data_IF_156191821804
#
_entry.id   IF_156191821804
#
_cell.length_a   1.000
_cell.length_b   1.000
_cell.length_c   1.000
_cell.angle_alpha   90.00
_cell.angle_beta   90.00
_cell.angle_gamma   90.00
#
_symmetry.space_group_name_H-M   'P 1'
#
loop_
_entity.id
_entity.type
_entity.pdbx_description
1 polymer ?
#
# COMPACT_ATOMS: atom_id res chain seq x y z
N UNK A 1 21.42 -29.42 -15.34
CA UNK A 1 20.93 -28.60 -16.28
C UNK A 1 21.20 -27.43 -16.54
N UNK A 2 21.97 -26.80 -17.25
CA UNK A 2 22.89 -25.74 -17.56
C UNK A 2 21.97 -24.84 -17.93
N UNK A 3 21.25 -23.35 -17.12
CA UNK A 3 20.54 -22.53 -17.30
C UNK A 3 21.38 -20.91 -17.23
N UNK A 4 20.75 -20.16 -18.49
CA UNK A 4 21.33 -18.54 -18.41
C UNK A 4 20.25 -17.56 -18.08
N UNK A 5 20.69 -16.41 -17.83
CA UNK A 5 19.86 -15.35 -17.76
C UNK A 5 18.73 -14.88 -18.72
N UNK A 6 19.31 -15.64 -20.16
CA UNK A 6 18.21 -15.18 -21.00
C UNK A 6 16.68 -16.22 -20.70
N UNK A 7 16.76 -16.98 -20.21
CA UNK A 7 15.60 -18.39 -19.57
C UNK A 7 14.71 -17.09 -18.84
N UNK A 8 14.91 -15.74 -18.45
CA UNK A 8 14.65 -15.15 -17.51
C UNK A 8 14.53 -13.82 -17.87
N UNK A 9 13.04 -12.74 -17.64
CA UNK A 9 12.61 -11.57 -18.39
C UNK A 9 13.16 -10.91 -17.61
N UNK A 10 13.40 -10.95 -15.95
CA UNK A 10 13.47 -9.84 -15.21
C UNK A 10 15.25 -10.15 -14.91
N UNK A 11 15.72 -8.37 -16.06
CA UNK A 11 17.15 -8.23 -15.96
C UNK A 11 17.80 -7.78 -14.76
N UNK A 12 16.85 -7.14 -14.00
CA UNK A 12 17.58 -6.46 -12.50
C UNK A 12 17.30 -7.48 -11.38
N UNK A 13 17.22 -8.63 -11.50
CA UNK A 13 16.99 -9.72 -10.50
C UNK A 13 18.19 -9.99 -10.11
N UNK A 14 18.40 -10.16 -8.87
CA UNK A 14 19.33 -11.25 -7.85
C UNK A 14 19.98 -11.91 -8.30
N UNK A 15 18.99 -13.37 -9.27
CA UNK A 15 19.00 -14.33 -9.60
C UNK A 15 19.41 -14.06 -11.09
N UNK A 16 19.85 -13.25 -11.93
CA UNK A 16 20.07 -13.42 -12.56
C UNK A 16 21.62 -12.80 -12.76
N UNK A 17 21.84 -11.67 -11.58
CA UNK A 17 23.44 -11.26 -11.17
C UNK A 17 23.95 -12.82 -10.74
N UNK A 18 23.13 -13.29 -10.33
CA UNK A 18 24.00 -14.77 -9.39
C UNK A 18 24.22 -15.65 -10.55
N UNK A 19 23.50 -16.04 -11.61
CA UNK A 19 24.06 -16.33 -12.80
C UNK A 19 25.35 -15.97 -13.17
N UNK A 20 25.09 -14.45 -13.91
CA UNK A 20 26.51 -13.54 -14.36
C UNK A 20 27.63 -13.76 -13.26
N UNK A 21 27.62 -13.75 -12.75
CA UNK A 21 28.70 -14.20 -11.23
C UNK A 21 29.35 -15.22 -11.15
N UNK A 22 28.42 -16.69 -10.99
CA UNK A 22 29.02 -17.97 -10.48
C UNK A 22 28.86 -18.74 -11.35
N UNK A 23 27.94 -18.42 -12.60
CA UNK A 23 28.29 -19.33 -14.13
C UNK A 23 29.52 -19.06 -15.34
N UNK A 24 29.87 -20.08 -15.91
CA UNK A 24 30.41 -19.90 -16.64
C UNK A 24 30.21 -19.82 -18.22
N UNK A 25 30.81 -19.47 -19.56
CA UNK A 25 30.90 -19.19 -20.62
C UNK A 25 30.31 -20.66 -21.26
N UNK A 26 29.16 -21.06 -21.03
CA UNK A 26 28.92 -22.27 -21.36
C UNK A 26 27.71 -21.81 -22.81
N UNK A 27 27.04 -23.15 -23.14
CA UNK A 27 25.72 -23.22 -24.03
C UNK A 27 24.80 -23.91 -23.05
N UNK A 28 23.74 -22.74 -22.47
CA UNK A 28 22.56 -22.85 -22.13
C UNK A 28 21.83 -24.16 -22.69
N UNK A 29 21.43 -24.81 -22.23
CA UNK A 29 20.54 -26.23 -22.32
C UNK A 29 19.07 -26.04 -22.50
N UNK A 30 18.58 -25.24 -22.07
CA UNK A 30 16.97 -24.41 -22.02
C UNK A 30 16.92 -23.57 -23.42
N UNK A 31 17.81 -22.40 -23.28
CA UNK A 31 17.44 -21.45 -24.86
C UNK A 31 18.65 -21.45 -25.80
N UNK A 32 19.33 -22.28 -25.76
CA UNK A 32 20.52 -22.94 -26.40
C UNK A 32 21.91 -21.33 -26.74
N UNK A 33 21.34 -20.77 -26.10
CA UNK A 33 22.27 -19.72 -26.17
C UNK A 33 23.96 -19.87 -25.60
N UNK A 34 24.61 -19.34 -26.37
CA UNK A 34 26.24 -19.60 -26.38
C UNK A 34 26.94 -18.40 -26.07
N UNK A 35 26.56 -17.18 -25.84
CA UNK A 35 26.71 -16.42 -25.53
C UNK A 35 26.41 -15.35 -23.97
N UNK A 36 26.00 -16.17 -23.44
CA UNK A 36 25.95 -15.87 -21.30
C UNK A 36 26.83 -17.51 -20.78
N UNK A 37 26.73 -16.19 -19.46
CA UNK A 37 27.45 -17.27 -18.58
C UNK A 37 26.28 -18.13 -18.64
N UNK A 38 26.44 -19.64 -18.20
CA UNK A 38 25.21 -20.38 -17.90
C UNK A 38 25.64 -21.05 -16.35
N UNK A 39 25.14 -21.60 -15.68
CA UNK A 39 24.97 -21.86 -14.21
C UNK A 39 23.98 -23.33 -14.21
N UNK A 40 24.07 -24.55 -13.56
CA UNK A 40 23.44 -25.71 -13.43
C UNK A 40 22.55 -24.84 -11.86
N UNK A 41 21.55 -25.25 -12.67
CA UNK A 41 19.99 -25.21 -12.38
C UNK A 41 19.97 -25.89 -10.42
N UNK A 42 20.79 -26.37 -10.39
CA UNK A 42 20.75 -27.29 -8.61
C UNK A 42 21.20 -26.09 -7.66
N UNK A 43 22.00 -25.25 -8.23
CA UNK A 43 22.64 -23.97 -7.48
C UNK A 43 21.84 -22.75 -7.45
N UNK A 44 20.25 -22.83 -8.15
CA UNK A 44 18.96 -21.81 -8.25
C UNK A 44 18.26 -22.69 -7.23
N UNK A 45 18.18 -23.86 -6.68
CA UNK A 45 17.07 -24.65 -5.97
C UNK A 45 16.15 -23.95 -4.49
N UNK A 46 17.50 -23.29 -3.94
CA UNK A 46 16.82 -22.36 -2.85
C UNK A 46 15.84 -21.37 -3.03
N UNK A 47 16.11 -20.39 -4.24
CA UNK A 47 15.23 -19.72 -5.15
C UNK A 47 14.18 -20.07 -4.83
N UNK A 48 14.24 -21.36 -5.98
CA UNK A 48 13.31 -21.62 -6.45
C UNK A 48 12.22 -22.63 -5.48
N UNK A 49 12.86 -22.80 -4.33
CA UNK A 49 12.14 -23.02 -3.25
C UNK A 49 11.19 -22.02 -2.58
N UNK A 50 12.02 -21.18 -2.45
CA UNK A 50 11.64 -19.24 -1.80
C UNK A 50 10.21 -19.31 -2.49
N UNK A 51 10.36 -19.00 -3.91
CA UNK A 51 9.85 -18.52 -5.21
C UNK A 51 8.35 -19.29 -4.73
N UNK A 52 8.56 -20.87 -4.93
CA UNK A 52 7.37 -21.73 -4.63
C UNK A 52 6.40 -21.69 -3.50
N UNK A 53 7.21 -21.98 -2.34
CA UNK A 53 6.37 -21.69 -0.98
C UNK A 53 5.44 -20.62 -1.38
N UNK A 54 5.55 -19.38 -1.85
CA UNK A 54 4.22 -18.52 -1.76
C UNK A 54 3.06 -19.38 -2.75
N UNK A 55 3.18 -20.23 -2.79
CA UNK A 55 1.97 -20.66 -3.50
C UNK A 55 1.42 -22.11 -2.57
N UNK A 56 0.13 -22.26 -2.89
CA UNK A 56 -1.04 -23.55 -2.42
C UNK A 56 -1.53 -24.37 -3.65
N UNK A 57 -1.87 -25.09 -3.80
CA UNK A 57 -2.63 -25.94 -4.30
C UNK A 57 -4.09 -25.19 -4.46
N UNK A 58 -5.48 -24.57 -5.18
CA UNK A 58 -6.33 -24.54 -5.48
C UNK A 58 -7.07 -24.83 -6.23
N UNK A 59 -8.69 -24.83 -6.27
CA UNK A 59 -9.51 -25.39 -7.30
C UNK A 59 -9.81 -24.05 -7.82
N UNK A 60 -9.90 -23.35 -7.25
CA UNK A 60 -10.10 -21.87 -7.82
C UNK A 60 -9.05 -21.08 -8.80
N UNK A 61 -7.82 -21.61 -8.67
CA UNK A 61 -6.59 -21.67 -9.09
C UNK A 61 -6.42 -21.00 -10.36
N UNK A 62 -5.48 -21.03 -11.06
CA UNK A 62 -4.47 -20.96 -12.31
C UNK A 62 -3.20 -21.88 -12.49
N UNK A 63 -2.98 -22.83 -13.28
CA UNK A 63 -1.51 -23.24 -13.63
C UNK A 63 -0.28 -22.76 -12.72
N UNK A 64 0.10 -23.45 -12.10
CA UNK A 64 1.95 -22.40 -11.66
C UNK A 64 2.47 -21.58 -12.54
N UNK A 65 2.65 -22.32 -13.94
CA UNK A 65 3.52 -21.38 -14.94
C UNK A 65 2.91 -20.03 -15.33
N UNK A 66 1.30 -20.19 -15.27
CA UNK A 66 0.46 -19.37 -15.82
C UNK A 66 0.27 -17.83 -14.65
N UNK A 67 0.43 -18.33 -12.96
CA UNK A 67 0.39 -17.90 -12.41
C UNK A 67 1.81 -16.75 -11.98
N UNK A 68 3.13 -17.21 -12.01
CA UNK A 68 3.88 -16.74 -11.74
C UNK A 68 4.37 -15.67 -13.37
N UNK A 69 3.85 -16.49 -14.81
CA UNK A 69 3.78 -15.29 -15.74
C UNK A 69 3.20 -14.44 -15.72
N UNK A 70 1.87 -14.15 -15.05
CA UNK A 70 0.97 -13.36 -15.82
C UNK A 70 1.10 -12.24 -14.43
N UNK A 71 1.50 -12.39 -13.01
CA UNK A 71 1.73 -11.49 -11.98
C UNK A 71 2.90 -11.38 -12.17
N UNK A 72 4.14 -11.64 -12.94
CA UNK A 72 6.12 -11.30 -12.31
C UNK A 72 6.17 -11.15 -13.91
N UNK A 73 5.59 -11.88 -14.97
CA UNK A 73 5.93 -12.05 -16.13
C UNK A 73 7.52 -12.47 -16.36
N UNK A 74 7.84 -13.81 -15.35
CA UNK A 74 9.27 -14.11 -14.85
C UNK A 74 10.21 -14.93 -15.62
N UNK A 75 9.82 -15.47 -17.00
CA UNK A 75 10.19 -16.90 -17.31
C UNK A 75 10.24 -15.52 -19.22
N UNK A 76 11.47 -16.12 -20.06
CA UNK A 76 11.48 -15.34 -21.15
C UNK A 76 10.49 -15.97 -22.29
N UNK A 77 10.20 -16.88 -22.12
CA UNK A 77 9.21 -17.76 -22.80
C UNK A 77 8.09 -18.84 -22.22
N UNK A 78 7.34 -19.77 -22.63
CA UNK A 78 6.25 -20.57 -22.02
C UNK A 78 7.51 -21.68 -21.56
N UNK A 79 8.47 -22.42 -23.21
CA UNK A 79 9.04 -23.25 -22.71
C UNK A 79 10.59 -23.66 -21.82
N UNK A 80 10.73 -21.95 -21.79
CA UNK A 80 12.20 -21.48 -20.69
C UNK A 80 11.19 -22.16 -19.47
N UNK A 81 9.95 -21.49 -19.08
CA UNK A 81 9.29 -21.83 -17.73
C UNK A 81 9.01 -23.34 -17.31
N UNK A 82 8.61 -24.00 -18.43
CA UNK A 82 7.80 -25.31 -18.72
C UNK A 82 9.54 -26.29 -18.47
N UNK A 83 10.30 -25.93 -18.84
CA UNK A 83 11.54 -27.02 -18.66
C UNK A 83 12.09 -26.71 -17.34
N UNK A 84 12.40 -25.38 -16.56
CA UNK A 84 12.81 -25.18 -15.84
C UNK A 84 11.88 -25.37 -14.16
N UNK A 85 10.78 -25.51 -14.58
CA UNK A 85 9.95 -25.56 -13.84
C UNK A 85 9.56 -26.92 -13.40
N UNK A 86 9.76 -28.11 -14.53
CA UNK A 86 9.24 -29.63 -14.61
C UNK A 86 10.25 -29.77 -14.12
N UNK A 87 11.75 -29.22 -14.22
CA UNK A 87 13.27 -30.12 -12.78
C UNK A 87 13.21 -29.60 -11.69
N UNK A 88 12.81 -28.30 -11.44
CA UNK A 88 12.73 -27.62 -10.25
C UNK A 88 11.64 -28.58 -9.30
N UNK A 89 10.31 -28.46 -9.35
CA UNK A 89 9.40 -29.75 -9.28
C UNK A 89 9.91 -30.76 -8.62
N UNK A 90 11.28 -31.81 -9.38
CA UNK A 90 11.24 -32.76 -9.15
C UNK A 90 12.60 -33.00 -8.22
N UNK A 91 13.36 -31.70 -7.85
CA UNK A 91 14.22 -31.47 -7.36
C UNK A 91 14.18 -31.35 -6.06
N UNK A 92 12.73 -30.86 -5.90
CA UNK A 92 12.69 -29.57 -4.30
C UNK A 92 11.94 -30.51 -3.81
N UNK A 93 10.96 -30.46 -2.63
CA UNK A 93 10.27 -30.97 -1.90
C UNK A 93 8.81 -30.14 -1.73
N UNK A 94 8.00 -30.03 -2.51
CA UNK A 94 6.85 -29.20 -2.85
C UNK A 94 5.94 -30.26 -3.03
N UNK A 95 4.66 -30.13 -2.49
CA UNK A 95 3.41 -30.97 -2.80
C UNK A 95 2.69 -30.45 -4.26
N UNK A 96 3.18 -29.16 -4.54
CA UNK A 96 2.87 -28.76 -5.96
C UNK A 96 3.26 -29.56 -7.15
N UNK A 97 2.20 -30.15 -8.02
CA UNK A 97 3.41 -30.45 -9.08
C UNK A 97 2.39 -29.75 -10.43
N UNK A 98 3.25 -29.56 -11.51
CA UNK A 98 2.94 -28.38 -12.82
C UNK A 98 1.90 -28.68 -13.37
N UNK A 99 0.89 -29.64 -13.15
CA UNK A 99 -0.71 -29.66 -13.34
C UNK A 99 -1.63 -29.43 -12.34
N UNK A 100 -1.37 -29.03 -11.59
CA UNK A 100 -2.16 -28.22 -10.29
C UNK A 100 -2.31 -26.62 -10.64
N UNK A 101 -3.81 -26.54 -10.37
CA UNK A 101 -4.14 -24.92 -10.05
C UNK A 101 -3.50 -24.69 -8.80
N UNK A 102 -2.76 -23.38 -8.57
CA UNK A 102 -2.36 -22.96 -7.54
C UNK A 102 -2.69 -21.39 -7.28
N UNK A 103 -2.94 -21.20 -6.13
CA UNK A 103 -3.36 -19.55 -5.92
C UNK A 103 -1.87 -19.56 -4.56
N UNK A 104 -1.83 -17.77 -4.49
CA UNK A 104 -1.48 -17.74 -3.39
C UNK A 104 -1.76 -18.48 -1.91
N UNK A 105 -0.23 -17.69 -1.01
CA UNK A 105 -0.75 -18.91 0.76
C UNK A 105 -1.57 -18.01 0.70
N UNK A 106 -2.99 -18.38 2.03
CA UNK A 106 -3.13 -17.54 2.66
C UNK A 106 -2.63 -16.14 3.57
N UNK A 107 -1.76 -16.42 3.86
CA UNK A 107 -1.26 -14.89 4.33
C UNK A 107 -1.13 -14.09 3.26
N UNK A 108 -0.16 -14.38 2.29
CA UNK A 108 -0.44 -13.14 1.06
C UNK A 108 -1.59 -12.53 0.44
N UNK A 109 -2.93 -13.66 0.48
CA UNK A 109 -3.96 -13.32 0.11
C UNK A 109 -4.18 -12.20 1.21
N UNK A 110 -4.37 -12.72 2.26
CA UNK A 110 -4.40 -11.54 3.45
C UNK A 110 -4.18 -10.71 3.23
N UNK A 111 -3.25 -10.42 3.09
CA UNK A 111 -1.79 -9.41 2.86
C UNK A 111 -2.69 -8.68 2.05
N UNK A 112 -2.93 -8.81 1.04
CA UNK A 112 -3.08 -8.15 -0.61
C UNK A 112 -4.79 -7.69 -0.27
N UNK A 113 -5.45 -8.93 0.47
CA UNK A 113 -7.06 -8.47 0.87
C UNK A 113 -6.69 -6.59 1.60
N UNK A 114 -5.85 -6.67 2.79
CA UNK A 114 -5.79 -6.20 3.72
C UNK A 114 -5.43 -4.33 3.18
N UNK A 115 -4.54 -4.67 1.71
CA UNK A 115 -3.85 -3.44 0.72
C UNK A 115 -4.82 -3.19 0.23
N UNK A 116 -5.47 -3.86 -0.29
CA UNK A 116 -6.57 -2.98 -1.44
C UNK A 116 -7.61 -2.48 -0.53
N UNK A 117 -8.25 -2.99 0.38
CA UNK A 117 -9.36 -2.12 1.73
C UNK A 117 -8.16 -0.70 2.15
N UNK A 118 -7.47 -0.86 2.05
CA UNK A 118 -6.51 0.24 2.81
C UNK A 118 -6.37 1.55 1.72
N UNK A 119 -6.27 0.95 0.28
CA UNK A 119 -6.15 1.60 -0.84
C UNK A 119 -7.92 2.70 -0.97
N UNK A 120 -8.90 1.41 -0.92
CA UNK A 120 -9.40 1.66 -0.69
C UNK A 120 -9.98 3.22 -0.04
N UNK A 121 -10.14 2.48 1.42
CA UNK A 121 -10.22 3.71 2.48
C UNK A 121 -9.72 4.95 1.87
N UNK A 122 -8.46 4.64 1.39
CA UNK A 122 -7.30 6.28 1.68
C UNK A 122 -8.13 7.02 0.48
N UNK A 123 -8.56 6.30 -0.92
CA UNK A 123 -9.36 7.08 -1.71
C UNK A 123 -10.31 7.53 -1.67
N UNK A 124 -11.46 6.52 -0.92
CA UNK A 124 -12.77 7.08 -1.21
C UNK A 124 -13.41 7.76 0.53
N UNK A 125 -12.99 7.36 1.19
CA UNK A 125 -13.27 7.96 2.42
C UNK A 125 -12.70 8.27 4.01
N UNK A 126 -11.63 7.97 4.20
CA UNK A 126 -10.94 8.13 4.97
C UNK A 126 -8.98 8.22 4.63
N UNK A 127 -8.57 9.53 3.84
CA UNK A 127 -7.60 9.66 3.67
C UNK A 127 -6.72 9.51 3.97
N UNK A 128 -6.82 10.56 4.94
CA UNK A 128 -5.69 10.92 6.12
C UNK A 128 -5.84 9.91 7.33
N UNK A 129 -6.83 9.35 7.58
CA UNK A 129 -7.19 8.84 9.10
C UNK A 129 -7.60 7.19 8.38
N UNK A 130 -6.70 5.79 8.22
CA UNK A 130 -6.77 4.95 8.12
C UNK A 130 -7.60 4.10 9.48
N UNK A 131 -8.00 3.49 9.29
CA UNK A 131 -9.03 3.00 9.79
C UNK A 131 -7.76 1.64 10.68
N UNK A 132 -7.72 1.43 12.15
CA UNK A 132 -6.65 0.89 13.09
C UNK A 132 -6.75 -0.69 12.57
N UNK A 133 -7.81 -1.52 12.23
CA UNK A 133 -8.35 -2.35 12.17
C UNK A 133 -7.59 -3.04 10.77
N UNK A 134 -7.68 -1.90 9.85
CA UNK A 134 -7.22 -1.95 8.86
C UNK A 134 -5.70 -1.78 8.55
N UNK A 135 -5.34 -0.57 9.37
CA UNK A 135 -3.26 -0.56 9.59
C UNK A 135 -3.09 -2.01 10.25
N UNK A 136 -3.56 -2.33 11.53
CA UNK A 136 -3.81 -3.90 12.65
C UNK A 136 -3.15 -5.17 11.52
N UNK A 137 -4.67 -5.38 10.57
CA UNK A 137 -4.17 -6.45 9.45
C UNK A 137 -2.88 -5.89 8.54
N UNK A 138 -1.99 -5.16 8.51
CA UNK A 138 -1.02 -5.81 7.73
C UNK A 138 0.16 -5.00 8.54
N UNK A 139 -0.02 -4.82 9.81
CA UNK A 139 0.86 -4.53 10.85
C UNK A 139 1.73 -3.45 10.75
N UNK A 140 1.11 -2.65 10.41
CA UNK A 140 1.56 -1.20 10.41
C UNK A 140 1.19 -0.28 11.59
N UNK A 141 -0.12 -0.53 12.32
CA UNK A 141 -0.20 -0.19 13.70
C UNK A 141 0.71 0.88 14.26
N UNK A 142 2.37 0.48 14.31
CA UNK A 142 2.98 0.79 14.87
C UNK A 142 3.57 2.35 13.88
N UNK A 143 4.03 1.67 12.64
CA UNK A 143 4.18 2.22 11.77
C UNK A 143 3.71 3.98 11.60
N UNK A 144 2.38 4.29 12.04
CA UNK A 144 1.34 5.37 12.11
C UNK A 144 1.48 6.10 13.31
N UNK A 145 2.37 6.46 14.16
CA UNK A 145 2.28 7.15 15.52
C UNK A 145 1.47 8.31 15.34
N UNK A 146 -0.19 7.73 15.19
CA UNK A 146 -1.19 8.54 15.01
C UNK A 146 -1.54 8.99 16.40
N UNK A 147 -1.03 8.56 17.62
CA UNK A 147 -1.77 9.06 19.01
C UNK A 147 -1.69 10.27 19.23
N UNK A 148 -2.28 11.44 18.94
CA UNK A 148 -2.24 12.77 19.31
C UNK A 148 -3.30 12.60 20.34
N UNK A 149 -2.95 13.02 21.48
CA UNK A 149 -3.97 12.84 23.09
C UNK A 149 -4.54 14.49 23.04
N UNK A 150 -5.55 14.30 22.74
CA UNK A 150 -6.10 15.89 23.23
C UNK A 150 -6.22 15.83 24.30
N UNK A 151 -6.06 16.45 25.85
CA UNK A 151 -6.55 16.87 27.03
C UNK A 151 -8.01 17.89 26.64
N UNK A 152 -8.77 17.40 27.40
CA UNK A 152 -9.71 18.46 27.24
C UNK A 152 -9.69 19.69 27.77
N UNK A 153 -8.89 20.06 28.98
CA UNK A 153 -8.66 21.38 28.90
C UNK A 153 -7.77 22.48 27.97
N UNK A 154 -7.35 21.20 27.00
CA UNK A 154 -6.88 22.23 25.95
C UNK A 154 -7.74 23.24 24.98
N UNK A 155 -7.19 24.67 25.09
CA UNK A 155 -7.94 25.45 24.68
C UNK A 155 -8.09 25.43 22.89
N UNK A 156 -9.17 25.07 21.99
CA UNK A 156 -8.90 25.10 20.42
C UNK A 156 -9.50 26.07 20.19
N UNK A 157 -9.27 26.84 18.88
CA UNK A 157 -9.83 28.41 18.61
C UNK A 157 -9.91 27.71 17.01
N UNK A 158 -10.64 28.68 16.39
CA UNK A 158 -11.55 28.84 15.34
C UNK A 158 -11.91 30.25 15.34
N UNK A 159 -11.60 30.71 14.21
CA UNK A 159 -11.85 31.93 13.38
C UNK A 159 -13.41 32.13 12.26
N UNK A 160 -14.04 32.49 12.49
CA UNK A 160 -15.34 32.79 11.21
C UNK A 160 -15.68 34.32 10.25
N UNK A 161 -14.83 34.89 9.42
CA UNK A 161 -14.74 35.72 8.78
C UNK A 161 -16.10 36.66 8.47
N UNK A 162 -16.57 37.62 8.54
CA UNK A 162 -18.15 38.60 8.68
C UNK A 162 -17.96 38.70 7.50
N UNK A 163 -19.51 38.43 6.58
CA UNK A 163 -19.66 38.57 5.50
C UNK A 163 -20.42 40.27 5.40
N UNK A 164 -20.49 40.74 6.35
CA UNK A 164 -21.19 42.13 6.75
C UNK A 164 -20.44 42.98 7.68
N UNK A 165 -20.36 43.91 7.48
CA UNK A 165 -19.25 45.42 8.28
C UNK A 165 -20.08 45.76 9.66
N UNK A 166 -20.01 45.31 10.94
CA UNK A 166 -21.36 45.92 11.75
C UNK A 166 -22.04 44.81 12.19
N UNK A 167 -21.72 43.45 11.88
CA UNK A 167 -22.47 41.96 12.30
C UNK A 167 -22.05 41.58 14.15
N UNK A 168 -23.30 40.97 14.41
CA UNK A 168 -22.87 40.46 15.70
C UNK A 168 -22.44 39.36 15.56
N UNK A 169 -21.50 39.25 17.06
CA UNK A 169 -20.58 37.85 16.92
C UNK A 169 -20.97 36.91 16.49
N UNK A 170 -20.62 35.48 15.47
CA UNK A 170 -21.68 34.20 15.01
C UNK A 170 -21.34 33.63 16.92
N UNK A 171 -23.23 32.98 17.37
CA UNK A 171 -23.12 32.42 18.30
C UNK A 171 -22.30 30.82 17.66
N UNK A 172 -22.22 30.00 19.44
CA UNK A 172 -21.78 29.14 19.86
C UNK A 172 -22.12 27.94 18.43
N UNK A 173 -23.29 27.94 17.82
CA UNK A 173 -23.90 27.09 17.01
C UNK A 173 -23.59 26.95 15.54
N UNK A 174 -23.19 28.34 15.60
CA UNK A 174 -22.45 28.96 14.48
C UNK A 174 -21.56 28.86 13.93
N UNK A 175 -20.59 28.67 14.86
CA UNK A 175 -19.01 28.56 15.24
C UNK A 175 -18.49 27.05 14.99
N UNK A 176 -19.80 25.73 14.84
CA UNK A 176 -19.61 24.33 14.64
C UNK A 176 -19.42 24.00 12.79
N UNK A 177 -19.30 22.34 12.77
CA UNK A 177 -18.75 22.75 11.62
C UNK A 177 -20.06 22.49 10.69
N UNK A 178 -19.95 22.67 9.53
CA UNK A 178 -21.20 22.94 8.52
C UNK A 178 -22.08 21.67 8.19
N UNK A 179 -23.09 21.84 8.38
CA UNK A 179 -23.63 20.90 7.83
C UNK A 179 -23.55 19.96 6.60
N UNK A 180 -23.22 19.17 6.55
CA UNK A 180 -22.77 18.26 5.08
C UNK A 180 -23.31 18.82 4.09
N UNK A 181 -24.38 18.72 3.64
CA UNK A 181 -24.54 19.70 2.47
C UNK A 181 -24.56 20.96 1.75
N UNK A 182 -23.61 21.88 3.02
CA UNK A 182 -22.78 23.32 2.38
C UNK A 182 -21.30 22.37 2.63
N UNK A 183 -20.89 21.35 2.74
CA UNK A 183 -19.29 20.74 3.04
C UNK A 183 -18.93 20.34 1.88
N UNK A 184 -17.62 21.52 1.37
CA UNK A 184 -16.67 20.91 -0.04
C UNK A 184 -15.56 20.27 0.74
N UNK A 185 -14.82 20.38 -0.45
CA UNK A 185 -13.49 19.59 -0.13
C UNK A 185 -12.56 20.25 0.29
N UNK A 186 -12.07 20.47 2.01
CA UNK A 186 -11.19 20.80 2.04
C UNK A 186 -9.43 19.73 2.32
N UNK A 187 -8.93 20.54 3.11
CA UNK A 187 -7.35 19.86 3.28
C UNK A 187 -7.29 18.26 3.36
N UNK A 188 -8.06 18.31 4.88
CA UNK A 188 -8.69 16.86 5.31
C UNK A 188 -9.80 16.21 4.98
N UNK A 189 -10.81 16.85 5.21
CA UNK A 189 -12.19 16.44 4.65
C UNK A 189 -12.47 16.19 3.27
N UNK A 190 -13.05 15.08 3.17
CA UNK A 190 -13.96 14.46 1.88
C UNK A 190 -15.02 15.51 1.33
N UNK A 191 -15.13 15.89 0.02
CA UNK A 191 -16.65 16.35 0.01
C UNK A 191 -17.77 15.59 0.68
N UNK A 192 -18.64 16.36 0.96
CA UNK A 192 -19.76 16.18 1.85
C UNK A 192 -19.58 15.48 3.35
N UNK A 193 -18.52 15.12 3.76
CA UNK A 193 -18.20 14.96 5.22
C UNK A 193 -17.61 16.53 5.85
N UNK A 194 -18.50 16.62 7.00
CA UNK A 194 -18.52 17.80 7.49
C UNK A 194 -17.42 17.51 9.09
N UNK A 195 -16.20 18.07 8.77
CA UNK A 195 -15.08 18.28 9.95
C UNK A 195 -15.30 19.86 10.14
N UNK A 196 -14.87 19.84 11.83
CA UNK A 196 -14.93 20.79 12.81
C UNK A 196 -12.68 21.19 12.67
N UNK A 197 -12.52 22.32 11.90
CA UNK A 197 -11.18 22.58 12.07
C UNK A 197 -10.85 23.60 12.98
N UNK A 198 -9.81 23.37 13.69
CA UNK A 198 -9.77 23.98 15.11
C UNK A 198 -7.69 24.30 15.26
N UNK A 199 -7.23 24.66 15.85
CA UNK A 199 -5.95 25.65 16.19
C UNK A 199 -5.77 25.49 17.25
N UNK A 200 -4.82 25.15 18.05
CA UNK A 200 -4.09 25.20 20.02
C UNK A 200 -3.83 26.74 19.50
N UNK A 201 -4.04 27.61 18.35
CA UNK A 201 -2.84 29.30 18.45
C UNK A 201 -4.12 29.79 17.86
N UNK A 202 -4.72 31.02 18.74
CA UNK A 202 -5.59 32.09 18.45
C UNK A 202 -5.19 32.89 17.03
N UNK A 203 -3.88 32.70 17.47
CA UNK A 203 -3.74 33.70 15.93
C UNK A 203 -3.43 33.14 14.65
N UNK A 204 -2.93 32.17 14.95
CA UNK A 204 -2.80 30.82 13.29
C UNK A 204 -4.20 30.93 12.84
N UNK A 205 -5.68 30.84 13.63
CA UNK A 205 -6.73 30.81 12.82
C UNK A 205 -7.39 32.28 12.51
N UNK A 206 -6.80 33.37 12.46
CA UNK A 206 -6.73 34.50 11.79
C UNK A 206 -6.37 34.39 10.48
N UNK A 207 -4.57 33.52 10.30
CA UNK A 207 -4.44 33.53 9.25
C UNK A 207 -4.80 32.34 7.80
N UNK A 208 -5.38 31.16 8.40
CA UNK A 208 -6.45 30.13 8.08
C UNK A 208 -7.33 30.66 7.44
N UNK A 209 -8.49 31.35 7.97
CA UNK A 209 -9.36 32.19 7.35
C UNK A 209 -8.99 33.01 6.40
N UNK A 210 -7.46 33.46 5.89
CA UNK A 210 -6.71 34.58 5.41
C UNK A 210 -7.48 35.87 5.83
N UNK A 211 -7.93 36.35 6.95
CA UNK A 211 -8.37 37.73 7.35
C UNK A 211 -7.64 38.85 6.49
N UNK A 212 -8.23 40.09 5.69
CA UNK A 212 -7.53 40.77 5.72
C UNK A 212 -7.32 41.86 5.96
N UNK A 213 -7.00 43.39 5.96
CA UNK A 213 -6.45 44.60 6.64
C UNK A 213 -8.42 45.21 6.68
N UNK A 214 -8.96 45.23 7.82
CA UNK A 214 -10.27 45.94 7.90
C UNK A 214 -11.71 44.72 7.93
N UNK A 215 -11.01 42.90 7.61
CA UNK A 215 -12.24 42.43 8.04
C UNK A 215 -12.75 42.22 9.53
N UNK A 216 -13.81 42.36 9.77
CA UNK A 216 -14.27 41.25 11.29
C UNK A 216 -14.24 39.93 11.27
N UNK A 217 -14.37 39.92 12.13
CA UNK A 217 -14.65 37.88 12.70
C UNK A 217 -14.70 37.77 13.87
N UNK A 218 -15.33 36.53 14.12
CA UNK A 218 -15.71 36.31 15.32
C UNK A 218 -14.63 34.70 15.68
N UNK A 219 -13.68 34.69 16.69
CA UNK A 219 -13.31 33.80 17.03
C UNK A 219 -13.99 33.10 17.93
N UNK A 220 -14.29 31.62 18.37
CA UNK A 220 -14.93 30.67 18.78
C UNK A 220 -13.43 29.94 19.42
N UNK A 221 -14.03 29.71 21.32
CA UNK A 221 -13.10 28.80 21.84
C UNK A 221 -13.81 27.46 22.12
N UNK A 222 -13.38 26.22 21.95
CA UNK A 222 -13.72 24.92 22.40
C UNK A 222 -13.03 24.40 22.72
N UNK A 223 -13.21 23.61 23.76
CA UNK A 223 -12.45 22.25 24.52
C UNK A 223 -13.26 21.05 24.73
N UNK A 224 -12.49 19.96 24.34
CA UNK A 224 -13.15 18.68 24.58
C UNK A 224 -14.16 18.11 25.49
N UNK A 225 -15.28 17.69 25.49
CA UNK A 225 -16.04 17.39 26.57
C UNK A 225 -15.23 16.44 27.39
N UNK A 226 -14.36 15.34 26.94
CA UNK A 226 -13.27 14.43 27.73
C UNK A 226 -12.54 14.69 26.63
N UNK A 227 -11.33 13.65 27.59
CA UNK A 227 -10.05 13.75 26.90
C UNK A 227 -10.36 12.77 25.60
N UNK A 228 -9.57 12.77 24.34
CA UNK A 228 -9.30 11.85 23.00
C UNK A 228 -7.92 11.49 22.80
N UNK A 229 -8.44 10.58 22.67
CA UNK A 229 -6.84 9.39 22.12
C UNK A 229 -7.24 9.09 21.13
#
# INVERSE_FOLDING_TARGET
MLVCPKCFNDKESELIEYINSSGQEQQCEICSSTNENSLELDELLDFFETLLGNFQVSETGILLREKIQEDWNFFSSPQSADTILKEVVKLIKTDISLTDKVDYVDSIRENTTCWNKLKDELRQSRRFFPNPKTLKCLKLENSFNLSYQLDSNTELYRARVHHKSGSEAYKPKEMMAPESQYTTSGRANPSGIPFLYLSENEKTVVYEVRASYLDELSIGVFKAKSDRK
#
